data_IF_295068673718
#
_entry.id   IF_295068673718
#
_cell.length_a   1.000
_cell.length_b   1.000
_cell.length_c   1.000
_cell.angle_alpha   90.00
_cell.angle_beta   90.00
_cell.angle_gamma   90.00
#
_symmetry.space_group_name_H-M   'P 1'
#
loop_
_entity.id
_entity.type
_entity.pdbx_description
1 polymer ?
#
# COMPACT_ATOMS: atom_id res chain seq x y z
N UNK A 1 -22.57 62.09 -59.75
CA UNK A 1 -21.63 61.10 -59.73
C UNK A 1 -21.80 61.08 -58.19
N UNK A 2 -22.38 60.01 -57.59
CA UNK A 2 -21.61 59.86 -55.85
C UNK A 2 -21.83 58.20 -56.14
N UNK A 3 -21.01 57.55 -55.65
CA UNK A 3 -20.83 56.04 -55.88
C UNK A 3 -21.93 55.70 -54.70
N UNK A 4 -22.74 54.11 -54.43
CA UNK A 4 -23.26 53.85 -53.28
C UNK A 4 -22.07 52.40 -53.18
N UNK A 5 -21.17 52.88 -52.02
CA UNK A 5 -20.44 51.50 -51.58
C UNK A 5 -21.38 50.14 -50.93
N UNK A 6 -20.92 49.28 -51.57
CA UNK A 6 -21.03 47.58 -51.29
C UNK A 6 -20.15 47.03 -50.10
N UNK A 7 -20.30 47.08 -48.93
CA UNK A 7 -19.80 46.76 -47.59
C UNK A 7 -20.56 45.30 -47.81
N UNK A 8 -19.33 44.29 -48.59
CA UNK A 8 -19.66 42.85 -48.46
C UNK A 8 -18.52 42.31 -47.11
N UNK A 9 -20.13 42.00 -46.00
CA UNK A 9 -19.41 41.44 -45.24
C UNK A 9 -18.84 39.90 -45.59
N UNK A 10 -17.51 39.49 -45.30
CA UNK A 10 -17.20 37.88 -45.47
C UNK A 10 -17.06 37.25 -44.12
N UNK A 11 -17.89 37.00 -44.49
CA UNK A 11 -18.71 35.53 -42.91
C UNK A 11 -17.34 34.49 -42.95
N UNK A 12 -16.22 34.71 -42.68
CA UNK A 12 -15.07 33.55 -41.71
C UNK A 12 -15.57 32.45 -41.16
N UNK A 13 -16.34 31.38 -41.95
CA UNK A 13 -16.99 30.10 -41.58
C UNK A 13 -15.30 29.44 -41.14
N UNK A 14 -14.53 30.01 -40.01
CA UNK A 14 -13.96 29.23 -39.23
C UNK A 14 -14.44 28.09 -38.56
N UNK A 15 -13.65 26.76 -38.80
CA UNK A 15 -14.38 25.61 -38.33
C UNK A 15 -13.29 25.99 -36.77
N UNK A 16 -13.85 26.18 -36.23
CA UNK A 16 -13.89 26.54 -34.75
C UNK A 16 -14.31 25.00 -33.81
N UNK A 17 -13.32 24.42 -33.76
CA UNK A 17 -13.51 23.21 -32.44
C UNK A 17 -14.91 23.94 -31.28
N UNK A 18 -15.97 23.43 -31.65
CA UNK A 18 -16.69 24.13 -30.17
C UNK A 18 -16.51 24.03 -28.71
N UNK A 19 -15.42 24.12 -28.93
CA UNK A 19 -14.62 24.18 -27.32
C UNK A 19 -15.26 25.05 -26.17
N UNK A 20 -15.75 24.56 -25.58
CA UNK A 20 -16.60 25.31 -24.43
C UNK A 20 -15.54 25.79 -22.74
N UNK A 21 -15.27 26.57 -22.92
CA UNK A 21 -14.82 27.17 -21.60
C UNK A 21 -15.12 27.56 -20.22
N UNK A 22 -15.27 27.38 -19.20
CA UNK A 22 -16.01 27.90 -18.17
C UNK A 22 -14.48 28.44 -17.13
N UNK A 23 -14.56 29.76 -16.56
CA UNK A 23 -13.67 30.33 -16.38
C UNK A 23 -12.30 29.82 -16.93
N UNK A 24 -12.56 29.80 -17.82
CA UNK A 24 -11.10 29.99 -18.82
C UNK A 24 -10.76 30.24 -20.21
N UNK A 25 -10.28 31.50 -21.06
CA UNK A 25 -10.44 31.99 -21.98
C UNK A 25 -9.33 30.93 -23.62
N UNK A 26 -8.85 29.86 -22.87
CA UNK A 26 -7.61 29.02 -23.18
C UNK A 26 -8.28 27.57 -22.72
N UNK A 27 -9.25 27.10 -23.57
CA UNK A 27 -9.98 25.41 -23.24
C UNK A 27 -8.58 24.74 -23.63
N UNK A 28 -8.08 23.86 -22.67
CA UNK A 28 -7.47 22.93 -23.39
C UNK A 28 -8.03 21.55 -24.27
N UNK A 29 -9.42 21.44 -24.00
CA UNK A 29 -9.73 20.32 -24.08
C UNK A 29 -11.47 20.38 -25.29
N UNK A 30 -12.35 19.80 -25.25
CA UNK A 30 -13.50 20.33 -25.57
C UNK A 30 -15.05 21.00 -24.55
N UNK A 31 -14.57 20.72 -23.14
CA UNK A 31 -14.78 21.71 -22.39
C UNK A 31 -13.79 21.23 -21.12
N UNK A 32 -13.87 22.65 -21.18
CA UNK A 32 -12.43 22.92 -19.75
C UNK A 32 -13.04 24.10 -18.74
N UNK A 33 -13.11 23.68 -17.46
CA UNK A 33 -13.82 24.65 -16.62
C UNK A 33 -12.38 24.80 -15.40
N UNK A 34 -12.35 25.69 -15.44
CA UNK A 34 -11.25 26.57 -14.55
C UNK A 34 -12.25 27.17 -13.24
N UNK A 35 -12.58 25.80 -12.54
CA UNK A 35 -13.28 26.32 -11.18
C UNK A 35 -13.69 24.99 -11.13
N UNK A 36 -15.26 24.93 -10.00
CA UNK A 36 -16.26 23.97 -9.55
C UNK A 36 -16.96 23.18 -10.67
N UNK A 37 -17.22 22.43 -10.67
CA UNK A 37 -17.96 21.33 -11.60
C UNK A 37 -19.08 20.57 -10.71
N UNK A 38 -20.57 21.37 -10.88
CA UNK A 38 -21.14 20.68 -9.67
C UNK A 38 -22.31 20.04 -11.43
N UNK A 39 -22.52 18.50 -11.09
CA UNK A 39 -23.51 17.74 -11.81
C UNK A 39 -24.33 17.08 -11.48
N UNK A 40 -25.91 18.08 -11.57
CA UNK A 40 -26.89 17.88 -10.96
C UNK A 40 -27.56 16.41 -11.62
N UNK A 41 -28.75 16.09 -11.16
CA UNK A 41 -29.93 15.50 -11.90
C UNK A 41 -29.69 13.58 -11.40
N UNK A 42 -28.71 13.53 -11.10
CA UNK A 42 -28.61 11.71 -10.23
C UNK A 42 -29.11 11.66 -9.08
N UNK A 43 -29.68 10.17 -9.19
CA UNK A 43 -30.76 9.86 -8.13
C UNK A 43 -29.76 10.26 -6.56
N UNK A 44 -30.13 10.98 -5.33
CA UNK A 44 -29.56 11.74 -4.94
C UNK A 44 -29.75 10.39 -3.71
N UNK A 45 -27.83 9.58 -3.70
CA UNK A 45 -28.43 8.83 -2.44
C UNK A 45 -27.89 9.74 -1.47
N UNK A 46 -28.59 10.01 -0.15
CA UNK A 46 -27.83 10.72 1.20
C UNK A 46 -26.71 9.95 1.56
N UNK A 47 -26.15 9.36 1.35
CA UNK A 47 -25.13 8.79 1.51
C UNK A 47 -23.72 8.64 0.45
N UNK A 48 -22.95 9.66 0.40
CA UNK A 48 -21.97 9.53 -0.91
C UNK A 48 -21.66 8.09 -1.19
N UNK A 49 -21.96 7.09 -2.15
CA UNK A 49 -21.61 5.63 -2.35
C UNK A 49 -20.84 5.75 -3.55
N UNK A 50 -20.15 6.62 -4.26
CA UNK A 50 -19.99 6.70 -5.94
C UNK A 50 -18.67 7.47 -5.86
N UNK A 51 -17.87 6.52 -6.28
CA UNK A 51 -16.71 7.64 -7.47
C UNK A 51 -16.63 7.69 -8.90
N UNK A 52 -16.94 9.21 -9.05
CA UNK A 52 -16.55 9.12 -10.49
C UNK A 52 -15.17 9.32 -11.24
N UNK A 53 -15.24 8.56 -11.95
CA UNK A 53 -14.01 8.83 -12.54
C UNK A 53 -14.06 8.57 -14.02
N UNK A 54 -12.45 8.89 -14.97
CA UNK A 54 -12.69 8.83 -16.02
C UNK A 54 -12.33 6.96 -16.91
N UNK A 55 -12.78 6.95 -17.78
CA UNK A 55 -12.33 5.46 -18.34
C UNK A 55 -11.70 5.72 -19.72
N UNK A 56 -10.87 4.30 -19.89
CA UNK A 56 -9.48 4.97 -20.61
C UNK A 56 -9.78 5.34 -22.28
N UNK A 57 -10.72 6.36 -22.42
CA UNK A 57 -11.55 7.31 -23.36
C UNK A 57 -11.51 8.60 -22.70
N UNK A 58 -11.28 8.66 -21.55
CA UNK A 58 -11.57 10.39 -20.86
C UNK A 58 -12.70 10.25 -20.48
N UNK A 59 -14.14 9.66 -20.49
CA UNK A 59 -15.28 9.48 -20.60
C UNK A 59 -15.73 9.59 -18.88
N UNK A 60 -16.61 9.93 -18.36
CA UNK A 60 -16.64 10.33 -16.60
C UNK A 60 -17.63 9.17 -16.81
N UNK A 61 -17.29 8.06 -16.14
CA UNK A 61 -18.15 7.43 -15.37
C UNK A 61 -18.46 6.86 -13.79
N UNK A 62 -19.36 6.31 -13.73
CA UNK A 62 -19.72 5.57 -12.11
C UNK A 62 -18.41 4.31 -11.87
N UNK A 63 -17.78 4.31 -11.21
CA UNK A 63 -17.11 3.15 -10.60
C UNK A 63 -17.53 2.67 -9.52
N UNK A 64 -17.87 1.44 -10.20
CA UNK A 64 -19.11 0.50 -9.33
C UNK A 64 -17.75 0.06 -8.13
N UNK A 65 -18.01 -0.24 -6.90
CA UNK A 65 -16.83 0.02 -6.36
C UNK A 65 -17.37 -1.73 -5.48
N UNK A 66 -16.75 -2.76 -5.61
CA UNK A 66 -17.34 -3.86 -4.95
C UNK A 66 -17.57 -3.86 -3.56
N UNK A 67 -17.52 -4.77 -3.20
CA UNK A 67 -18.03 -4.28 -2.09
C UNK A 67 -17.15 -4.45 -0.62
N UNK A 68 -15.70 -4.21 -1.13
CA UNK A 68 -14.34 -4.38 -0.77
C UNK A 68 -13.95 -2.99 -0.52
N UNK A 69 -14.38 -2.24 -0.97
CA UNK A 69 -14.24 -0.47 -1.10
C UNK A 69 -15.17 0.71 -1.03
N UNK A 70 -14.55 1.03 0.54
CA UNK A 70 -15.51 2.07 1.39
C UNK A 70 -15.10 3.30 0.89
N UNK A 71 -16.00 4.33 0.97
CA UNK A 71 -15.98 5.88 1.20
C UNK A 71 -16.12 6.17 2.06
N UNK A 72 -15.01 6.48 3.30
CA UNK A 72 -15.73 7.39 4.56
C UNK A 72 -14.51 8.00 4.94
N UNK A 73 -15.19 9.38 4.94
CA UNK A 73 -14.52 10.80 5.67
C UNK A 73 -13.99 11.17 4.35
N UNK A 74 -14.42 11.02 2.63
CA UNK A 74 -13.57 11.65 1.32
C UNK A 74 -12.26 10.38 1.61
N UNK A 75 -12.51 9.51 1.77
CA UNK A 75 -11.21 8.50 1.54
C UNK A 75 -11.39 7.45 1.26
N UNK A 76 -11.30 7.01 0.29
CA UNK A 76 -11.38 5.68 -0.14
C UNK A 76 -10.02 4.70 0.64
N UNK A 77 -11.01 3.51 0.63
CA UNK A 77 -10.28 2.83 2.09
C UNK A 77 -10.91 1.55 1.48
N UNK A 78 -10.30 0.10 2.03
CA UNK A 78 -10.62 -0.98 1.64
C UNK A 78 -11.77 -1.27 2.95
N UNK A 79 -12.49 -2.05 2.99
CA UNK A 79 -13.30 -2.04 4.42
C UNK A 79 -13.25 -3.60 4.90
N UNK A 80 -12.98 -4.35 4.42
CA UNK A 80 -12.61 -5.34 4.82
C UNK A 80 -12.23 -6.51 3.53
N UNK A 81 -10.83 -7.11 3.70
CA UNK A 81 -10.19 -7.75 3.00
C UNK A 81 -10.79 -9.49 3.90
N UNK A 82 -11.00 -10.63 3.23
CA UNK A 82 -10.64 -12.01 3.25
C UNK A 82 -9.53 -12.68 3.26
N UNK A 83 -8.84 -11.90 1.87
CA UNK A 83 -7.58 -12.29 1.07
C UNK A 83 -6.09 -11.60 2.28
N UNK A 84 -5.35 -12.62 2.26
CA UNK A 84 -4.16 -12.20 3.08
C UNK A 84 -3.12 -11.63 1.31
N UNK A 85 -2.52 -10.55 1.46
CA UNK A 85 -1.69 -9.76 0.60
C UNK A 85 -0.61 -10.77 0.93
N UNK A 86 0.23 -11.50 -0.07
CA UNK A 86 1.02 -12.75 -0.01
C UNK A 86 2.38 -12.39 -0.75
N UNK A 87 3.11 -12.02 0.25
CA UNK A 87 4.76 -11.49 0.00
C UNK A 87 5.65 -12.48 0.01
N UNK A 88 6.99 -12.46 -0.91
CA UNK A 88 8.51 -13.52 -0.83
C UNK A 88 9.50 -12.81 -0.52
N UNK A 89 10.14 -13.51 -0.11
CA UNK A 89 11.57 -13.38 0.34
C UNK A 89 12.68 -14.57 0.63
N UNK A 90 13.32 -14.45 -0.41
CA UNK A 90 14.49 -15.25 -0.53
C UNK A 90 15.36 -14.79 -0.17
N UNK A 91 16.04 -15.84 0.95
CA UNK A 91 17.14 -15.77 2.13
C UNK A 91 18.56 -15.82 1.49
N UNK A 92 18.60 -16.68 0.16
CA UNK A 92 19.75 -16.88 -0.03
C UNK A 92 21.32 -15.99 0.53
N UNK A 93 20.93 -14.83 0.05
CA UNK A 93 22.23 -13.41 0.41
C UNK A 93 22.01 -13.56 1.82
N UNK A 94 21.37 -13.66 2.39
CA UNK A 94 21.25 -13.12 3.83
C UNK A 94 22.55 -13.05 4.64
N UNK A 95 22.93 -12.13 4.94
CA UNK A 95 24.32 -12.01 6.34
C UNK A 95 24.01 -12.37 7.48
N UNK A 96 24.61 -13.79 8.10
CA UNK A 96 24.90 -13.98 8.81
C UNK A 96 25.70 -13.62 10.04
N UNK A 97 25.67 -13.17 10.77
CA UNK A 97 27.04 -12.69 12.49
C UNK A 97 27.28 -13.71 12.90
N UNK A 98 27.89 -13.46 13.95
CA UNK A 98 28.54 -14.19 14.77
C UNK A 98 27.17 -15.62 15.82
N UNK A 99 27.79 -16.46 15.81
CA UNK A 99 26.88 -17.31 16.63
C UNK A 99 25.49 -17.67 15.91
N UNK A 100 25.80 -17.13 14.80
CA UNK A 100 24.40 -17.36 14.21
C UNK A 100 23.28 -16.49 13.96
N UNK A 101 23.76 -15.15 14.38
CA UNK A 101 22.53 -14.03 14.79
C UNK A 101 22.15 -13.52 13.39
N UNK A 102 20.86 -13.28 13.05
CA UNK A 102 20.10 -11.94 12.39
C UNK A 102 19.52 -11.04 13.22
N UNK A 103 20.39 -9.65 12.96
CA UNK A 103 19.75 -8.67 13.56
C UNK A 103 18.73 -7.47 12.20
N UNK A 104 18.06 -7.13 12.46
CA UNK A 104 17.18 -6.15 12.29
C UNK A 104 17.00 -6.62 10.82
N UNK A 105 16.19 -8.26 10.61
CA UNK A 105 16.43 -8.40 9.22
C UNK A 105 14.83 -7.56 8.33
N UNK A 106 15.54 -7.72 7.34
CA UNK A 106 14.45 -6.72 6.49
C UNK A 106 13.86 -7.72 5.39
N UNK A 107 12.50 -8.04 6.07
CA UNK A 107 11.87 -8.33 5.10
C UNK A 107 10.90 -7.41 3.68
N UNK A 108 11.52 -6.45 3.62
CA UNK A 108 11.27 -5.59 2.25
C UNK A 108 9.82 -4.94 2.87
N UNK A 109 9.41 -4.82 4.19
CA UNK A 109 7.88 -4.01 4.35
C UNK A 109 7.84 -2.43 4.12
N UNK A 110 8.83 -1.95 3.88
CA UNK A 110 9.24 -0.38 4.33
C UNK A 110 8.10 0.13 3.31
N UNK A 111 7.84 1.22 2.75
CA UNK A 111 6.99 1.98 1.34
C UNK A 111 7.85 2.24 0.83
N UNK A 112 6.97 1.39 -0.56
CA UNK A 112 7.84 1.34 -2.17
C UNK A 112 8.73 -0.16 -1.92
N UNK A 113 8.98 -0.84 -0.58
CA UNK A 113 9.38 -2.08 -1.22
C UNK A 113 8.13 -3.05 -1.52
N UNK A 114 9.08 -4.68 -1.83
CA UNK A 114 8.49 -5.21 -2.78
C UNK A 114 6.86 -6.42 -1.55
N UNK A 115 7.42 -5.88 -0.58
CA UNK A 115 6.48 -6.52 0.87
C UNK A 115 5.76 -5.49 1.25
N UNK A 116 5.83 -4.34 0.66
CA UNK A 116 4.63 -3.30 1.33
C UNK A 116 3.20 -3.65 1.43
N UNK A 117 2.90 -3.39 2.20
CA UNK A 117 1.26 -3.84 2.87
C UNK A 117 0.91 -5.39 3.05
N UNK A 118 2.12 -6.12 2.69
CA UNK A 118 1.53 -7.84 2.66
C UNK A 118 1.29 -8.15 4.49
N UNK A 119 0.29 -8.67 4.48
CA UNK A 119 0.06 -9.72 5.72
C UNK A 119 0.82 -10.71 5.86
N UNK A 120 1.02 -11.76 4.96
CA UNK A 120 2.07 -12.93 5.10
C UNK A 120 3.41 -12.68 4.12
N UNK A 121 4.43 -13.05 4.84
CA UNK A 121 5.90 -13.24 3.81
C UNK A 121 6.06 -14.50 4.08
N UNK A 122 6.02 -15.18 2.73
CA UNK A 122 6.69 -16.53 2.74
C UNK A 122 8.09 -16.59 2.50
N UNK A 123 8.88 -17.02 3.37
CA UNK A 123 10.43 -16.60 3.56
C UNK A 123 11.07 -18.16 3.26
N UNK A 124 11.99 -17.80 2.21
CA UNK A 124 12.39 -19.56 1.59
C UNK A 124 14.23 -18.92 1.37
N UNK A 125 14.85 -20.40 1.54
CA UNK A 125 17.09 -20.18 1.28
C UNK A 125 17.08 -19.72 2.16
N UNK A 126 16.71 -20.33 3.61
CA UNK A 126 17.60 -19.70 4.70
C UNK A 126 18.91 -20.69 4.70
N UNK A 127 20.14 -19.86 4.64
CA UNK A 127 21.57 -20.76 4.16
C UNK A 127 22.28 -21.39 5.48
N UNK A 128 21.76 -21.04 6.24
CA UNK A 128 21.67 -22.38 7.39
C UNK A 128 21.06 -21.74 8.99
N UNK A 129 20.56 -22.87 9.80
CA UNK A 129 20.02 -22.21 11.29
C UNK A 129 20.15 -20.72 11.70
N UNK A 130 19.35 -19.86 12.15
CA UNK A 130 20.15 -18.57 12.57
C UNK A 130 18.89 -18.26 13.93
N UNK A 131 19.50 -16.97 14.83
CA UNK A 131 18.75 -16.47 15.68
C UNK A 131 18.21 -15.17 15.51
N UNK A 132 17.08 -15.22 15.23
CA UNK A 132 16.50 -13.35 15.01
C UNK A 132 15.89 -12.61 16.24
N UNK A 133 16.70 -11.81 16.13
CA UNK A 133 16.71 -10.49 17.30
C UNK A 133 15.67 -9.41 16.73
N UNK A 134 14.99 -9.65 15.59
CA UNK A 134 14.89 -8.04 15.15
C UNK A 134 14.10 -8.24 13.31
N UNK A 135 13.29 -7.06 13.43
CA UNK A 135 12.83 -6.99 11.83
C UNK A 135 12.24 -5.48 11.61
N UNK A 136 13.14 -5.29 10.61
CA UNK A 136 12.83 -3.96 9.91
C UNK A 136 11.33 -3.26 9.81
N UNK A 137 11.53 -2.27 9.72
CA UNK A 137 9.77 -1.19 9.21
C UNK A 137 8.72 -1.97 9.66
N UNK A 138 8.93 -2.13 10.83
CA UNK A 138 7.39 -2.57 11.60
C UNK A 138 6.59 -1.22 11.51
N UNK A 139 5.09 -1.04 11.49
CA UNK A 139 4.33 0.24 11.06
C UNK A 139 3.38 -0.11 12.23
N UNK A 140 3.11 0.93 13.47
CA UNK A 140 1.91 0.42 14.47
C UNK A 140 0.45 -0.09 13.90
N UNK A 141 0.46 -1.16 14.27
CA UNK A 141 -0.86 -2.10 14.25
C UNK A 141 -0.60 -3.15 13.12
N UNK A 142 0.21 -3.43 12.22
CA UNK A 142 0.63 -4.04 11.44
C UNK A 142 0.79 -5.90 12.06
N UNK A 143 -0.24 -6.30 11.37
CA UNK A 143 -0.35 -7.37 11.52
C UNK A 143 0.54 -8.46 10.22
N UNK A 144 1.18 -9.41 10.49
CA UNK A 144 2.01 -10.09 10.18
C UNK A 144 2.26 -11.89 10.32
N UNK A 145 2.45 -12.36 9.35
CA UNK A 145 1.96 -14.08 9.24
C UNK A 145 3.61 -14.78 8.67
N UNK A 146 4.82 -14.39 9.32
CA UNK A 146 5.87 -14.78 8.93
C UNK A 146 5.52 -16.58 8.46
N UNK A 147 5.80 -17.09 6.95
CA UNK A 147 6.06 -18.35 7.08
C UNK A 147 7.52 -18.37 6.88
N UNK A 148 8.03 -19.62 7.49
CA UNK A 148 9.16 -20.31 6.98
C UNK A 148 8.86 -21.68 5.94
N UNK A 149 9.47 -21.17 4.84
CA UNK A 149 9.35 -22.65 3.83
C UNK A 149 10.41 -23.14 3.80
N UNK A 150 11.18 -22.99 4.24
CA UNK A 150 12.73 -23.95 4.34
C UNK A 150 12.97 -24.81 5.72
N UNK A 151 14.29 -25.20 5.22
CA UNK A 151 14.46 -26.66 6.47
C UNK A 151 15.40 -26.44 7.49
N UNK A 152 15.71 -24.98 7.53
CA UNK A 152 16.18 -24.27 8.88
C UNK A 152 15.92 -23.84 9.80
N UNK A 153 16.17 -23.96 11.31
CA UNK A 153 15.61 -23.54 12.49
C UNK A 153 15.51 -21.96 12.67
N UNK A 154 14.96 -21.37 12.94
CA UNK A 154 14.90 -19.98 13.12
C UNK A 154 14.32 -20.13 14.50
N UNK A 155 15.17 -19.24 15.65
CA UNK A 155 15.04 -19.04 16.68
C UNK A 155 14.55 -17.77 17.16
N UNK A 156 13.63 -17.28 17.18
CA UNK A 156 13.68 -16.11 18.04
C UNK A 156 13.80 -15.50 18.93
N UNK A 157 14.48 -14.59 19.37
CA UNK A 157 14.89 -14.31 20.75
C UNK A 157 14.34 -13.04 21.25
N UNK A 158 14.05 -13.07 22.57
CA UNK A 158 13.25 -11.85 23.15
C UNK A 158 13.75 -10.62 23.39
N UNK A 159 13.67 -9.57 23.65
CA UNK A 159 14.03 -7.89 23.34
C UNK A 159 15.18 -8.25 24.85
N UNK A 160 14.57 -8.93 25.61
CA UNK A 160 15.52 -9.00 26.41
C UNK A 160 16.66 -9.33 26.98
N UNK A 161 16.76 -10.37 25.85
CA UNK A 161 18.00 -10.94 25.37
C UNK A 161 19.26 -10.13 25.18
N UNK A 162 20.61 -10.25 25.70
CA UNK A 162 21.37 -9.60 25.50
C UNK A 162 22.10 -9.42 23.56
N UNK A 163 21.75 -10.40 23.35
CA UNK A 163 22.04 -10.36 21.82
C UNK A 163 21.11 -9.41 20.95
N UNK A 164 19.79 -9.40 21.53
CA UNK A 164 18.46 -8.46 20.39
C UNK A 164 18.89 -6.77 20.96
N UNK A 165 20.28 -6.92 22.07
CA UNK A 165 20.83 -5.26 22.17
C UNK A 165 21.23 -4.70 20.38
N UNK A 166 21.78 -5.65 19.81
CA UNK A 166 22.75 -5.15 18.52
C UNK A 166 20.86 -5.12 17.60
N UNK A 167 20.12 -5.42 17.67
CA UNK A 167 18.71 -4.85 16.81
C UNK A 167 18.58 -3.43 17.97
N UNK A 168 18.25 -2.66 16.29
CA UNK A 168 17.38 -1.34 16.60
C UNK A 168 16.23 -1.50 18.14
N UNK A 169 16.34 -0.85 18.98
CA UNK A 169 14.98 -0.68 20.04
C UNK A 169 13.70 -1.18 19.31
N UNK A 170 13.13 -0.14 18.02
CA UNK A 170 12.26 -0.55 17.25
C UNK A 170 11.92 -1.61 16.56
N UNK A 171 12.95 -2.69 16.47
CA UNK A 171 13.15 -3.90 15.53
C UNK A 171 12.78 -4.75 16.51
N UNK A 172 13.15 -4.58 17.76
CA UNK A 172 13.07 -5.98 18.73
C UNK A 172 12.14 -6.53 18.28
N UNK A 173 12.33 -8.36 18.97
CA UNK A 173 11.07 -8.94 18.80
C UNK A 173 10.79 -9.49 20.85
N UNK A 174 9.50 -8.99 20.79
CA UNK A 174 9.01 -9.26 22.09
C UNK A 174 8.15 -10.44 22.40
N UNK A 175 8.73 -11.56 23.22
CA UNK A 175 8.33 -13.39 23.19
C UNK A 175 7.90 -13.35 24.84
N UNK A 176 7.01 -14.15 24.67
CA UNK A 176 6.08 -14.36 26.11
C UNK A 176 7.16 -15.40 26.56
N UNK A 177 8.11 -16.23 25.91
CA UNK A 177 8.59 -17.03 27.17
C UNK A 177 10.56 -17.22 26.95
N UNK A 178 10.34 -15.96 26.47
CA UNK A 178 12.32 -15.63 26.38
C UNK A 178 12.37 -15.98 25.13
N UNK A 179 12.27 -17.06 24.29
CA UNK A 179 12.35 -17.63 22.95
C UNK A 179 11.47 -18.40 22.33
N UNK A 180 11.20 -18.17 21.08
CA UNK A 180 10.21 -19.35 20.47
C UNK A 180 11.34 -19.80 19.28
N UNK A 181 11.14 -21.24 18.29
CA UNK A 181 11.72 -21.51 17.87
C UNK A 181 10.96 -22.31 16.08
N UNK A 182 11.38 -22.09 15.21
CA UNK A 182 10.89 -23.08 14.05
C UNK A 182 11.24 -23.87 13.66
N UNK A 183 11.29 -25.10 14.22
CA UNK A 183 11.93 -26.06 13.34
C UNK A 183 12.36 -27.12 11.99
N UNK A 184 12.77 -26.21 11.66
CA UNK A 184 12.38 -26.51 10.38
C UNK A 184 11.23 -25.21 9.24
N UNK A 185 9.73 -26.09 8.44
CA UNK A 185 9.01 -25.61 8.06
C UNK A 185 7.76 -25.14 9.08
N UNK A 186 7.44 -23.51 9.15
CA UNK A 186 6.28 -23.60 10.00
C UNK A 186 6.26 -22.27 10.03
N UNK A 187 5.16 -21.38 10.69
CA UNK A 187 4.89 -20.26 10.74
C UNK A 187 4.81 -19.52 12.41
N UNK A 188 5.01 -17.99 12.31
CA UNK A 188 4.85 -17.14 13.71
C UNK A 188 3.72 -15.72 12.85
N UNK A 189 2.85 -15.73 13.62
CA UNK A 189 2.10 -14.71 13.42
C UNK A 189 2.22 -13.61 15.23
N UNK A 190 2.75 -12.62 14.06
CA UNK A 190 3.24 -11.33 15.18
C UNK A 190 2.63 -10.01 14.95
N UNK A 191 2.05 -9.33 15.51
CA UNK A 191 1.83 -7.53 14.90
C UNK A 191 3.32 -6.64 15.99
N UNK A 192 2.76 -5.96 15.26
CA UNK A 192 4.10 -4.43 15.59
C UNK A 192 2.71 -3.52 16.28
N UNK A 193 3.32 -3.73 17.99
CA UNK A 193 3.01 -2.38 18.45
C UNK A 193 3.91 -1.29 18.62
N UNK A 194 2.99 0.11 18.03
CA UNK A 194 3.50 0.98 17.92
C UNK A 194 4.07 1.87 19.36
N UNK A 195 3.27 1.64 20.23
CA UNK A 195 2.95 2.53 21.48
C UNK A 195 4.48 1.66 22.07
N UNK A 196 4.56 0.88 21.98
CA UNK A 196 6.08 -0.12 22.60
C UNK A 196 7.49 -0.33 21.65
N UNK A 197 6.84 0.09 20.30
CA UNK A 197 7.67 0.03 18.92
C UNK A 197 8.60 -1.59 18.96
N UNK A 198 7.94 -2.19 19.17
CA UNK A 198 8.00 -3.97 19.35
C UNK A 198 7.38 -4.76 18.21
N UNK A 199 7.65 -5.91 17.91
CA UNK A 199 7.38 -6.39 17.07
C UNK A 199 7.05 -7.74 18.29
N UNK A 200 5.72 -8.16 18.62
CA UNK A 200 5.03 -9.08 19.54
C UNK A 200 4.57 -10.14 18.58
N UNK A 201 5.22 -11.34 19.63
CA UNK A 201 4.86 -12.99 18.96
C UNK A 201 3.09 -13.20 19.47
N UNK A 202 2.72 -13.24 19.31
CA UNK A 202 0.70 -14.07 19.19
C UNK A 202 1.23 -15.04 19.51
N UNK A 203 1.39 -16.31 17.93
CA UNK A 203 1.40 -17.48 17.96
C UNK A 203 2.47 -17.92 17.30
N UNK A 204 2.87 -19.46 17.55
CA UNK A 204 3.60 -20.07 16.64
C UNK A 204 2.90 -21.28 16.13
N UNK A 205 3.36 -22.02 14.85
CA UNK A 205 3.15 -23.42 14.42
C UNK A 205 3.98 -23.57 13.93
N UNK A 206 4.65 -24.91 14.49
CA UNK A 206 6.34 -25.77 13.90
C UNK A 206 5.78 -26.77 13.78
#
# INVERSE_FOLDING_TARGET
MKQLYFTSIFLVSTLVNAQVGIGTTSPQETLHIEGDLIVEGYNQFENSTMLVGADSQGNLTTLTLNNELTLENNRIQLANSIYYGIGRRDLTLLAIGSANRVHNLDLKLGLGEANHGKTVIKVSNLPGNIKLTGIQDGVDGQHLFFYHAGKGNIVFLDEQDSASNFSLPRNRIKVLAGSETISGQGSIELFYDGALQRWVILSIHD
#
